data_IF_390980401885
#
_entry.id   IF_390980401885
#
_cell.length_a   1.000
_cell.length_b   1.000
_cell.length_c   1.000
_cell.angle_alpha   90.00
_cell.angle_beta   90.00
_cell.angle_gamma   90.00
#
_symmetry.space_group_name_H-M   'P 1'
#
loop_
_entity.id
_entity.type
_entity.pdbx_description
1 polymer ?
#
# COMPACT_ATOMS: atom_id res chain seq x y z
N UNK A 1 -4.86 18.45 -11.39
CA UNK A 1 -5.65 19.43 -11.63
C UNK A 1 -5.15 20.41 -11.23
N UNK A 2 -4.88 21.72 -11.93
CA UNK A 2 -4.95 23.03 -11.11
C UNK A 2 -5.58 24.13 -11.52
N UNK A 3 -6.83 23.98 -11.07
CA UNK A 3 -7.85 24.92 -11.23
C UNK A 3 -8.07 26.46 -10.54
N UNK A 4 -7.99 27.47 -10.90
CA UNK A 4 -8.13 28.55 -9.99
C UNK A 4 -9.84 28.99 -9.22
N UNK A 5 -10.05 29.61 -8.61
CA UNK A 5 -11.29 30.24 -7.78
C UNK A 5 -12.58 30.16 -9.09
N UNK A 6 -12.21 30.89 -10.57
CA UNK A 6 -12.81 31.38 -10.98
C UNK A 6 -13.09 29.99 -12.32
N UNK A 7 -12.59 28.89 -11.68
CA UNK A 7 -12.56 27.67 -12.92
C UNK A 7 -12.01 27.62 -13.74
N UNK A 8 -10.83 28.38 -13.91
CA UNK A 8 -9.54 28.06 -15.15
C UNK A 8 -8.85 27.19 -14.65
N UNK A 9 -8.72 26.52 -15.74
CA UNK A 9 -7.76 25.14 -15.70
C UNK A 9 -6.26 25.69 -16.25
N UNK A 10 -5.08 25.91 -15.36
CA UNK A 10 -3.75 26.02 -15.82
C UNK A 10 -3.09 24.60 -15.71
N UNK A 11 -3.17 23.66 -15.35
CA UNK A 11 -2.53 22.24 -15.86
C UNK A 11 -3.36 21.37 -15.24
N UNK A 12 -3.56 19.95 -16.71
CA UNK A 12 -4.36 18.74 -16.52
C UNK A 12 -3.17 18.00 -16.35
N UNK A 13 -2.50 17.82 -15.67
CA UNK A 13 -0.87 17.31 -14.85
C UNK A 13 -1.91 16.70 -13.29
N UNK A 14 -2.35 15.46 -14.07
CA UNK A 14 -2.59 14.42 -12.90
C UNK A 14 -1.53 14.11 -11.54
N UNK A 15 -2.00 15.16 -10.62
CA UNK A 15 -1.41 14.77 -9.27
C UNK A 15 -1.92 13.28 -8.81
N UNK A 16 -0.98 12.30 -8.66
CA UNK A 16 -1.40 11.31 -8.22
C UNK A 16 -1.38 11.09 -7.18
N UNK A 17 -2.42 10.50 -5.81
CA UNK A 17 -3.15 10.82 -4.78
C UNK A 17 -1.51 11.02 -3.87
N UNK A 18 -2.18 12.48 -2.96
CA UNK A 18 -1.05 12.67 -2.26
C UNK A 18 -1.64 12.66 -0.47
N UNK A 19 -0.85 12.42 0.15
CA UNK A 19 -0.43 13.08 1.33
C UNK A 19 -0.31 14.23 1.65
N UNK A 20 -0.85 14.37 3.30
CA UNK A 20 -1.23 15.46 3.62
C UNK A 20 -0.49 15.26 5.72
N UNK A 21 1.16 15.99 5.44
CA UNK A 21 1.62 15.59 6.53
C UNK A 21 1.20 16.94 7.73
N UNK A 22 0.47 16.06 8.69
CA UNK A 22 -0.22 16.54 9.59
C UNK A 22 0.90 16.61 10.72
N UNK A 23 2.14 15.56 10.72
CA UNK A 23 3.08 16.22 11.84
C UNK A 23 3.99 16.94 11.16
N UNK A 24 4.07 18.03 9.91
CA UNK A 24 4.93 18.90 9.64
C UNK A 24 4.43 20.09 9.19
N UNK A 25 3.23 20.26 9.80
CA UNK A 25 2.62 21.66 9.98
C UNK A 25 1.37 21.53 8.59
N UNK A 26 0.72 20.28 8.19
CA UNK A 26 -0.18 20.20 7.42
C UNK A 26 0.88 20.10 6.28
N UNK A 27 2.01 20.04 5.55
CA UNK A 27 2.23 20.22 4.62
C UNK A 27 1.83 19.35 3.47
N UNK A 28 1.53 19.43 2.87
CA UNK A 28 1.05 18.62 1.36
C UNK A 28 1.92 18.09 0.81
N UNK A 29 2.46 17.16 0.34
CA UNK A 29 3.11 15.96 -0.20
C UNK A 29 2.50 15.19 -1.63
N UNK A 30 2.61 16.11 -2.76
CA UNK A 30 1.77 15.40 -3.65
C UNK A 30 2.67 14.35 -4.18
N UNK A 31 1.89 12.80 -4.28
CA UNK A 31 2.71 11.61 -5.09
C UNK A 31 3.28 10.76 -3.98
N UNK A 32 2.53 11.08 -2.59
CA UNK A 32 2.72 10.04 -1.71
C UNK A 32 2.06 8.77 -1.01
N UNK A 33 0.87 9.07 -1.74
CA UNK A 33 -0.09 8.00 -1.43
C UNK A 33 -0.75 6.95 -3.06
N UNK A 34 -1.25 6.11 -2.38
CA UNK A 34 -1.43 5.04 -3.52
C UNK A 34 -2.82 5.05 -2.91
N UNK A 35 -3.77 4.32 -4.43
CA UNK A 35 -5.59 4.36 -3.80
C UNK A 35 -5.55 3.23 -4.92
N UNK A 36 -6.06 1.62 -3.51
CA UNK A 36 -6.13 0.85 -4.61
C UNK A 36 -7.34 0.45 -4.39
N UNK A 37 -8.42 0.07 -5.70
CA UNK A 37 -9.81 0.28 -5.52
C UNK A 37 -10.42 -1.25 -4.88
N UNK A 38 -11.37 -1.22 -4.33
CA UNK A 38 -11.61 -2.98 -3.99
C UNK A 38 -12.21 -3.61 -5.12
N UNK A 39 -12.01 -4.79 -5.65
CA UNK A 39 -12.46 -5.76 -6.55
C UNK A 39 -13.87 -5.56 -6.38
N UNK A 40 -14.39 -5.36 -4.94
CA UNK A 40 -16.11 -5.06 -5.21
C UNK A 40 -16.15 -3.31 -5.39
N UNK A 41 -16.24 -2.97 -6.01
CA UNK A 41 -16.42 -1.17 -6.38
C UNK A 41 -17.60 -0.74 -4.86
N UNK A 42 -18.72 -1.42 -4.33
CA UNK A 42 -19.31 -1.48 -3.19
C UNK A 42 -18.80 -1.36 -1.77
N UNK A 43 -17.15 -1.83 -2.12
CA UNK A 43 -16.59 -2.31 -0.61
C UNK A 43 -15.58 -0.80 -0.97
N UNK A 44 -15.56 -0.13 -1.91
CA UNK A 44 -15.08 0.82 -1.65
C UNK A 44 -13.51 0.57 -2.52
N UNK A 45 -12.33 1.62 -1.22
CA UNK A 45 -10.97 1.57 -1.69
C UNK A 45 -10.15 1.50 -0.11
N UNK A 46 -8.78 0.85 -0.60
CA UNK A 46 -7.72 1.23 0.30
C UNK A 46 -6.74 2.42 0.23
N UNK A 47 -6.50 3.03 1.19
CA UNK A 47 -5.58 4.23 1.07
C UNK A 47 -4.41 3.92 1.82
N UNK A 48 -3.60 3.93 0.86
CA UNK A 48 -2.08 3.56 1.01
C UNK A 48 -1.31 4.57 1.01
N UNK A 49 -0.07 5.09 2.29
CA UNK A 49 0.62 5.73 2.38
C UNK A 49 1.94 5.16 3.45
N UNK A 50 3.13 5.99 2.85
CA UNK A 50 4.46 5.85 3.96
C UNK A 50 4.04 6.91 4.85
N UNK A 51 3.80 6.15 6.39
CA UNK A 51 4.32 7.08 7.40
C UNK A 51 5.95 7.58 7.46
N UNK A 52 6.05 8.78 7.45
CA UNK A 52 7.35 9.55 7.49
C UNK A 52 8.57 8.18 8.31
N UNK A 53 9.49 7.53 7.51
CA UNK A 53 10.23 7.15 8.02
C UNK A 53 11.82 7.79 8.43
N UNK A 54 12.31 7.88 9.32
CA UNK A 54 13.66 8.41 9.60
C UNK A 54 14.75 7.55 8.35
N UNK A 55 15.58 8.00 8.03
CA UNK A 55 16.78 8.19 7.32
C UNK A 55 17.66 6.98 7.50
N UNK A 56 17.32 6.32 8.74
CA UNK A 56 18.17 5.16 9.06
C UNK A 56 17.27 4.03 9.05
N UNK A 57 15.49 3.68 9.05
CA UNK A 57 14.93 2.83 9.39
C UNK A 57 15.35 1.68 8.31
N UNK A 58 15.72 1.02 8.78
CA UNK A 58 15.43 -0.33 7.68
C UNK A 58 13.87 -1.07 7.38
N UNK A 59 12.71 -0.37 8.21
CA UNK A 59 11.78 -0.78 7.76
C UNK A 59 10.88 0.38 7.69
N UNK A 60 9.90 0.65 6.45
CA UNK A 60 9.05 1.43 6.23
C UNK A 60 7.83 1.13 7.04
N UNK A 61 7.46 2.28 7.77
CA UNK A 61 6.21 2.08 8.31
C UNK A 61 5.13 3.18 7.10
N UNK A 62 4.10 1.67 6.87
CA UNK A 62 2.90 1.93 5.70
C UNK A 62 1.11 2.01 6.60
N UNK A 63 1.03 3.66 6.85
CA UNK A 63 -0.34 3.74 7.07
C UNK A 63 -1.88 3.46 5.84
N UNK A 64 -2.39 2.42 6.81
CA UNK A 64 -3.55 1.76 5.86
C UNK A 64 -5.01 1.87 6.55
N UNK A 65 -5.91 2.29 5.37
CA UNK A 65 -7.19 2.97 6.29
C UNK A 65 -7.75 2.33 4.56
N UNK A 66 -8.82 1.81 4.81
CA UNK A 66 -10.11 1.23 4.34
C UNK A 66 -11.20 2.42 4.12
N UNK A 67 -11.65 2.73 3.14
CA UNK A 67 -12.67 3.82 3.07
C UNK A 67 -14.04 3.04 2.05
N UNK A 68 -14.98 3.74 2.45
CA UNK A 68 -16.30 3.58 1.68
C UNK A 68 -16.85 4.75 1.23
N UNK A 69 -16.77 4.82 -0.08
CA UNK A 69 -17.66 6.12 -0.58
C UNK A 69 -19.74 5.93 0.01
N UNK A 70 -20.52 6.66 0.70
CA UNK A 70 -21.83 6.52 1.10
C UNK A 70 -22.56 7.11 -0.04
N UNK A 71 -23.90 6.40 -0.36
CA UNK A 71 -24.65 7.02 -0.95
C UNK A 71 -25.02 8.32 -1.24
N UNK A 72 -25.29 9.13 -0.28
CA UNK A 72 -25.03 10.88 -0.54
C UNK A 72 -23.81 11.27 -0.39
N UNK A 73 -22.63 10.68 -1.01
CA UNK A 73 -21.46 10.66 -1.42
C UNK A 73 -20.29 11.24 -0.82
N UNK A 74 -20.72 11.31 0.79
CA UNK A 74 -20.02 10.73 2.25
C UNK A 74 -18.45 10.13 2.24
N UNK A 75 -17.55 10.49 2.55
CA UNK A 75 -16.39 9.14 3.03
C UNK A 75 -16.56 8.88 4.22
N UNK A 76 -16.51 6.73 4.71
CA UNK A 76 -16.60 6.81 6.08
C UNK A 76 -14.71 5.63 5.96
N UNK A 77 -14.81 6.13 7.01
CA UNK A 77 -13.52 5.31 7.24
C UNK A 77 -14.08 3.66 8.19
N UNK A 78 -13.45 2.65 7.50
CA UNK A 78 -14.03 1.62 7.64
C UNK A 78 -12.89 0.89 8.84
N UNK A 79 -12.17 0.86 8.82
CA UNK A 79 -10.55 0.04 9.18
C UNK A 79 -9.50 0.68 9.14
N UNK A 80 -8.86 1.13 9.83
CA UNK A 80 -7.49 1.45 9.65
C UNK A 80 -6.44 0.42 10.53
N UNK A 81 -5.40 0.32 10.09
CA UNK A 81 -3.91 -0.48 10.49
C UNK A 81 -2.87 0.53 10.22
N UNK A 82 -1.34 -0.28 10.63
CA UNK A 82 -0.01 -0.01 10.01
C UNK A 82 0.61 -1.25 9.94
N UNK A 83 1.33 -1.52 8.66
CA UNK A 83 1.88 -2.51 8.06
C UNK A 83 3.60 -1.69 8.31
N UNK A 84 4.48 -2.69 8.82
CA UNK A 84 5.79 -2.44 8.92
C UNK A 84 6.49 -3.41 7.85
N UNK A 85 7.25 -3.04 6.82
CA UNK A 85 7.74 -3.47 5.46
C UNK A 85 9.40 -3.18 5.37
N UNK A 86 9.76 -4.01 4.92
CA UNK A 86 11.81 -3.17 4.22
C UNK A 86 11.48 -2.48 3.43
N UNK A 87 10.15 -3.21 2.34
CA UNK A 87 10.40 -2.31 0.85
C UNK A 87 8.68 -2.15 0.67
N UNK A 88 8.65 -1.18 -0.29
CA UNK A 88 7.16 -1.09 -0.56
C UNK A 88 6.37 -2.65 -1.28
N UNK A 89 5.14 -2.80 -0.47
CA UNK A 89 4.81 -3.63 -1.25
C UNK A 89 4.08 -3.91 -2.87
N UNK A 90 3.88 -4.03 -3.51
CA UNK A 90 2.42 -4.57 -4.36
C UNK A 90 1.40 -4.83 -3.58
N UNK A 91 0.51 -4.25 -3.94
CA UNK A 91 -0.81 -4.27 -3.30
C UNK A 91 -2.01 -4.88 -4.56
N UNK A 92 -2.64 -6.05 -3.89
CA UNK A 92 -3.65 -6.42 -4.60
C UNK A 92 -4.76 -6.82 -3.70
N UNK A 93 -6.46 -6.65 -4.29
CA UNK A 93 -7.26 -6.41 -4.03
C UNK A 93 -8.20 -8.20 -3.82
N UNK A 94 -8.84 -8.47 -3.33
CA UNK A 94 -9.41 -10.10 -3.22
C UNK A 94 -10.21 -9.55 -3.48
N UNK A 95 -10.99 -11.29 -3.70
CA UNK A 95 -12.50 -11.05 -4.48
C UNK A 95 -13.24 -11.43 -3.00
N UNK A 96 -12.63 -11.75 -1.81
CA UNK A 96 -13.67 -11.54 -0.57
C UNK A 96 -13.90 -9.65 -0.06
N UNK A 97 -12.95 -9.10 -0.88
CA UNK A 97 -13.08 -7.54 -0.69
C UNK A 97 -11.85 -7.24 0.69
N UNK A 98 -10.72 -7.81 0.54
CA UNK A 98 -9.99 -7.44 1.22
C UNK A 98 -8.95 -7.03 0.51
N UNK A 99 -7.69 -7.30 0.85
CA UNK A 99 -6.38 -6.48 0.47
C UNK A 99 -4.98 -7.48 0.71
N UNK A 100 -4.15 -7.92 -0.70
CA UNK A 100 -3.27 -8.45 0.16
C UNK A 100 -1.97 -7.90 -0.28
N UNK A 101 -0.86 -7.91 0.54
CA UNK A 101 0.38 -7.02 0.06
C UNK A 101 1.04 -8.39 0.51
N UNK A 102 1.90 -8.20 -1.07
CA UNK A 102 3.14 -8.77 -1.69
C UNK A 102 4.30 -8.16 -1.80
N UNK A 103 5.68 -8.59 -1.07
CA UNK A 103 6.62 -7.97 -0.67
C UNK A 103 7.88 -9.17 -0.88
N UNK A 104 9.11 -8.70 -1.29
CA UNK A 104 10.30 -9.20 -1.41
C UNK A 104 10.67 -8.86 0.52
N UNK A 105 11.38 -9.94 0.84
CA UNK A 105 12.00 -10.22 2.21
C UNK A 105 13.35 -10.60 1.79
N UNK A 106 14.29 -9.92 2.36
CA UNK A 106 16.01 -10.26 1.80
C UNK A 106 16.51 -10.76 3.10
N UNK A 107 16.63 -11.74 3.54
CA UNK A 107 17.62 -12.51 5.07
C UNK A 107 19.14 -12.47 4.73
N UNK A 108 20.26 -11.91 5.40
CA UNK A 108 21.35 -12.11 5.24
C UNK A 108 21.47 -13.41 6.39
N UNK A 109 22.06 -14.46 5.82
CA UNK A 109 22.45 -15.35 6.51
C UNK A 109 23.83 -16.32 6.04
N UNK A 110 24.60 -16.66 7.09
CA UNK A 110 25.96 -17.07 6.86
C UNK A 110 25.57 -18.89 6.60
N UNK A 111 24.42 -19.27 6.82
CA UNK A 111 24.16 -20.54 6.12
C UNK A 111 23.48 -20.84 4.79
N UNK A 112 24.43 -21.01 3.74
CA UNK A 112 24.60 -21.43 2.61
C UNK A 112 23.64 -22.19 2.36
N UNK A 113 22.71 -22.99 2.97
CA UNK A 113 21.49 -23.64 2.66
C UNK A 113 20.03 -23.11 3.38
N UNK A 114 20.42 -21.64 3.73
CA UNK A 114 18.72 -20.93 4.13
C UNK A 114 18.76 -19.98 3.16
N UNK A 115 17.47 -19.76 2.99
CA UNK A 115 16.54 -18.73 2.45
C UNK A 115 17.18 -17.71 2.08
N UNK A 116 17.92 -17.12 0.95
CA UNK A 116 18.04 -15.26 1.03
C UNK A 116 17.44 -14.31 0.51
N UNK A 117 16.40 -15.21 0.09
CA UNK A 117 15.44 -14.34 -0.68
C UNK A 117 14.27 -14.85 -0.61
N UNK A 118 13.05 -14.12 -0.52
CA UNK A 118 11.49 -14.84 -0.36
C UNK A 118 10.54 -13.74 -0.99
N UNK A 119 9.93 -13.90 -1.55
CA UNK A 119 8.21 -13.88 -1.67
C UNK A 119 7.36 -14.01 -0.48
N UNK A 120 6.86 -12.99 0.25
CA UNK A 120 5.90 -13.31 1.46
C UNK A 120 4.90 -12.46 1.08
N UNK A 121 3.29 -12.46 1.31
CA UNK A 121 1.98 -11.87 1.46
C UNK A 121 1.47 -11.96 3.10
N UNK A 122 1.13 -10.66 2.70
CA UNK A 122 0.06 -10.75 4.07
C UNK A 122 -1.14 -9.85 3.58
N UNK A 123 -2.25 -10.20 4.13
CA UNK A 123 -3.73 -10.15 4.02
C UNK A 123 -4.19 -9.48 5.35
N UNK A 124 -4.74 -8.36 4.69
CA UNK A 124 -5.86 -7.45 5.19
C UNK A 124 -7.31 -7.57 5.26
N UNK A 125 -8.12 -8.26 5.66
CA UNK A 125 -9.40 -8.27 5.59
C UNK A 125 -10.14 -7.02 5.52
N UNK A 126 -11.41 -7.05 4.44
CA UNK A 126 -12.17 -5.98 4.24
C UNK A 126 -13.06 -5.85 6.06
N UNK A 127 -13.11 -3.96 6.49
CA UNK A 127 -13.16 -3.68 7.27
C UNK A 127 -12.37 -4.62 8.26
N UNK A 128 -11.20 -5.10 8.30
CA UNK A 128 -10.66 -5.45 9.55
C UNK A 128 -9.22 -4.24 9.76
N UNK A 129 -8.74 -4.08 11.20
CA UNK A 129 -7.94 -3.65 11.63
C UNK A 129 -6.51 -4.65 11.64
N UNK A 130 -6.54 -6.26 11.54
CA UNK A 130 -5.84 -6.46 11.90
C UNK A 130 -5.27 -7.36 10.19
N UNK A 131 -3.74 -7.27 10.10
CA UNK A 131 -2.92 -7.76 9.07
C UNK A 131 -2.67 -9.84 9.55
N UNK A 132 -3.18 -10.19 8.79
CA UNK A 132 -2.80 -11.78 9.28
C UNK A 132 -1.58 -12.35 9.36
N UNK A 133 -1.61 -13.54 9.83
CA UNK A 133 -0.14 -13.86 9.41
C UNK A 133 0.48 -13.85 8.25
N UNK A 134 2.01 -13.89 7.94
CA UNK A 134 2.74 -13.79 6.72
C UNK A 134 2.72 -15.13 6.08
N UNK A 135 2.09 -15.20 4.70
CA UNK A 135 2.41 -16.46 3.97
C UNK A 135 3.76 -16.32 3.06
N UNK A 136 4.49 -17.10 3.00
CA UNK A 136 5.59 -17.93 2.14
C UNK A 136 5.17 -17.87 0.73
N UNK A 137 5.23 -16.94 -0.12
CA UNK A 137 4.76 -17.45 -1.29
C UNK A 137 5.80 -18.12 -2.64
N UNK A 138 7.01 -17.94 -2.37
CA UNK A 138 8.10 -18.17 -3.17
C UNK A 138 9.43 -18.07 -1.90
N UNK A 139 10.71 -18.63 -2.20
CA UNK A 139 12.25 -18.96 -1.46
C UNK A 139 13.28 -19.10 -2.21
N UNK A 140 14.04 -18.37 -1.83
CA UNK A 140 15.31 -19.13 -2.79
C UNK A 140 16.84 -18.69 -2.37
N UNK A 141 17.64 -20.22 -1.80
CA UNK A 141 19.04 -20.26 -1.22
C UNK A 141 20.30 -18.51 -2.21
N UNK A 142 19.76 -18.19 -3.14
CA UNK A 142 20.17 -17.17 -3.75
C UNK A 142 19.95 -15.90 -3.73
N UNK A 143 20.84 -14.81 -3.35
CA UNK A 143 20.39 -13.52 -3.25
C UNK A 143 19.42 -12.98 -4.24
N UNK A 144 18.32 -12.02 -4.49
CA UNK A 144 17.68 -11.98 -5.72
C UNK A 144 17.48 -10.40 -5.58
N UNK A 145 18.12 -9.47 -6.49
CA UNK A 145 17.58 -8.06 -6.20
C UNK A 145 16.36 -8.26 -6.82
N UNK A 146 15.09 -7.58 -5.79
CA UNK A 146 13.69 -7.39 -6.86
C UNK A 146 13.65 -6.45 -6.47
N UNK A 147 13.81 -5.77 -7.53
CA UNK A 147 13.29 -3.47 -7.49
C UNK A 147 12.38 -3.24 -7.49
N UNK A 148 11.22 -4.40 -7.91
CA UNK A 148 9.57 -3.92 -8.57
C UNK A 148 9.23 -5.33 -8.50
N UNK A 149 7.37 -5.68 -8.28
CA UNK A 149 6.81 -6.19 -7.98
C UNK A 149 5.46 -5.87 -8.91
N UNK A 150 4.76 -6.30 -9.96
CA UNK A 150 3.69 -5.87 -10.90
C UNK A 150 2.78 -7.16 -10.80
N UNK A 151 1.97 -7.08 -9.44
CA UNK A 151 1.46 -8.01 -9.70
C UNK A 151 -0.74 -7.37 -9.87
N UNK A 152 -1.26 -8.61 -10.26
CA UNK A 152 -2.45 -7.91 -10.98
C UNK A 152 -3.53 -8.72 -10.65
N UNK A 153 -4.73 -9.08 -10.54
CA UNK A 153 -5.73 -10.23 -10.53
C UNK A 153 -6.21 -10.54 -11.68
N UNK A 154 -6.31 -11.84 -12.36
CA UNK A 154 -6.51 -12.24 -13.36
C UNK A 154 -7.94 -12.90 -13.13
N UNK A 155 -8.75 -12.24 -14.09
CA UNK A 155 -10.27 -13.21 -13.41
C UNK A 155 -10.48 -14.12 -14.87
N UNK A 156 -10.28 -15.33 -14.66
CA UNK A 156 -10.77 -16.72 -14.98
C UNK A 156 -12.10 -16.89 -15.53
#
# INVERSE_FOLDING_TARGET
MLIDLNGNIYSKTLMSPSLIDSSNNNTWIPQQSFIYPNANNKQGFLYFAPLSSGYNDVNSNYNLTQWIINEDGSFSNIAATVLTLQVQPSVVSTVDGGYMFIYPNVTTSQDPYSSQTGLYAVYCGYGSNIVRETVILYENMMELNIVNLNCFISYS
#
